data_IF_292969546230
#
_entry.id   IF_292969546230
#
_cell.length_a   1.000
_cell.length_b   1.000
_cell.length_c   1.000
_cell.angle_alpha   90.00
_cell.angle_beta   90.00
_cell.angle_gamma   90.00
#
_symmetry.space_group_name_H-M   'P 1'
#
loop_
_entity.id
_entity.type
_entity.pdbx_description
1 polymer ?
#
# COMPACT_ATOMS: atom_id res chain seq x y z
N UNK A 1 13.81 12.58 -12.98
CA UNK A 1 12.53 12.44 -12.95
C UNK A 1 11.64 12.37 -11.22
N UNK A 2 11.11 12.72 -10.86
CA UNK A 2 9.99 12.87 -9.56
C UNK A 2 9.85 11.41 -9.52
N UNK A 3 10.44 10.83 -8.40
CA UNK A 3 9.68 9.36 -8.18
C UNK A 3 8.74 9.59 -7.08
N UNK A 4 7.83 8.69 -7.26
CA UNK A 4 6.67 8.80 -6.39
C UNK A 4 5.61 7.02 -6.49
N UNK A 5 5.33 7.26 -5.38
CA UNK A 5 4.74 5.98 -5.10
C UNK A 5 3.06 5.82 -5.82
N UNK A 6 3.00 4.38 -6.61
CA UNK A 6 1.95 4.28 -7.03
C UNK A 6 1.22 3.05 -6.94
N UNK A 7 -0.08 3.13 -6.68
CA UNK A 7 -0.75 1.97 -6.39
C UNK A 7 -1.29 1.35 -7.49
N UNK A 8 -1.40 0.20 -8.45
CA UNK A 8 -0.86 -0.55 -9.28
C UNK A 8 -1.90 -1.63 -9.26
N UNK A 9 -2.75 -2.27 -9.92
CA UNK A 9 -3.38 -3.67 -10.18
C UNK A 9 -2.57 -4.63 -11.10
N UNK A 10 -2.07 -5.36 -10.81
CA UNK A 10 -1.60 -6.49 -11.59
C UNK A 10 -2.73 -7.26 -12.39
N UNK A 11 -1.58 -8.41 -13.48
CA UNK A 11 -2.67 -8.97 -14.73
C UNK A 11 -3.03 -10.18 -13.71
N UNK A 12 -2.37 -10.46 -12.75
CA UNK A 12 -3.16 -11.94 -11.71
C UNK A 12 -4.08 -11.60 -10.78
N UNK A 13 -4.30 -9.84 -10.67
CA UNK A 13 -5.62 -9.48 -9.65
C UNK A 13 -4.65 -8.86 -8.85
N UNK A 14 -3.64 -8.85 -7.90
CA UNK A 14 -2.91 -8.55 -6.99
C UNK A 14 -2.64 -7.21 -7.30
N UNK A 15 -3.08 -6.31 -5.84
CA UNK A 15 -2.79 -4.99 -5.95
C UNK A 15 -1.34 -4.61 -5.60
N UNK A 16 -0.47 -3.70 -6.19
CA UNK A 16 0.91 -3.00 -5.37
C UNK A 16 0.54 -1.78 -5.06
N UNK A 17 1.75 -1.96 -3.82
CA UNK A 17 2.23 -0.18 -4.07
C UNK A 17 3.27 -0.09 -4.06
N UNK A 18 4.46 0.58 -5.10
CA UNK A 18 5.71 1.16 -5.69
C UNK A 18 6.39 1.89 -5.95
N UNK A 19 7.35 2.19 -6.29
CA UNK A 19 7.60 3.29 -6.90
C UNK A 19 7.62 3.10 -8.86
N UNK A 20 7.64 4.29 -8.98
CA UNK A 20 7.33 4.40 -10.34
C UNK A 20 8.58 3.86 -10.83
N UNK A 21 9.68 4.06 -11.02
CA UNK A 21 11.07 3.75 -10.90
C UNK A 21 11.11 2.17 -10.88
N UNK A 22 10.88 1.70 -10.15
CA UNK A 22 11.05 0.38 -9.93
C UNK A 22 9.74 -0.24 -9.20
N UNK A 23 9.54 -1.41 -10.58
CA UNK A 23 8.60 -2.21 -10.68
C UNK A 23 8.52 -3.56 -10.43
N UNK A 24 9.76 -4.09 -9.68
CA UNK A 24 10.05 -5.43 -9.52
C UNK A 24 10.14 -5.47 -8.04
N UNK A 25 9.87 -4.25 -7.16
CA UNK A 25 10.26 -4.52 -6.03
C UNK A 25 9.72 -3.81 -5.46
N UNK A 26 7.92 -4.26 -4.76
CA UNK A 26 7.02 -3.40 -4.73
C UNK A 26 6.60 -3.47 -2.93
N UNK A 27 6.64 -2.04 -2.39
CA UNK A 27 6.54 -1.82 -1.16
C UNK A 27 5.61 -2.58 0.00
N UNK A 28 4.34 -3.27 -0.69
CA UNK A 28 3.45 -3.46 -0.17
C UNK A 28 2.86 -4.33 -1.40
N UNK A 29 2.24 -5.60 -1.23
CA UNK A 29 1.56 -6.51 -1.88
C UNK A 29 -0.18 -7.01 -1.37
N UNK A 30 -1.13 -6.58 -1.90
CA UNK A 30 -2.22 -6.93 -1.63
C UNK A 30 -2.58 -7.97 -2.41
N UNK A 31 -3.49 -9.51 -2.16
CA UNK A 31 -3.97 -10.49 -2.37
C UNK A 31 -5.49 -10.20 -1.85
N UNK A 32 -6.20 -10.29 -2.52
CA UNK A 32 -7.84 -10.87 -1.73
C UNK A 32 -7.86 -11.67 -2.60
N UNK A 33 -8.78 -12.56 -1.48
CA UNK A 33 -9.49 -13.62 -1.92
C UNK A 33 -10.34 -14.03 -2.79
N UNK A 34 -10.94 -15.03 -3.40
CA UNK A 34 -11.49 -15.25 -3.92
C UNK A 34 -13.10 -14.52 -3.92
N UNK A 35 -13.66 -15.28 -2.45
CA UNK A 35 -14.98 -14.54 -1.89
C UNK A 35 -14.88 -12.85 -1.76
N UNK A 36 -13.63 -12.65 -1.22
CA UNK A 36 -13.32 -11.10 -1.27
C UNK A 36 -13.58 -10.40 -2.08
N UNK A 37 -13.01 -10.75 -3.69
CA UNK A 37 -13.34 -10.31 -4.56
C UNK A 37 -14.88 -10.47 -5.21
N UNK A 38 -15.36 -11.60 -5.03
CA UNK A 38 -16.78 -11.47 -5.09
C UNK A 38 -17.97 -10.37 -4.86
N UNK A 39 -17.36 -10.34 -3.59
CA UNK A 39 -17.98 -9.11 -2.77
C UNK A 39 -17.50 -8.03 -3.12
N UNK A 40 -16.38 -7.61 -3.61
CA UNK A 40 -16.30 -6.64 -3.82
C UNK A 40 -16.47 -5.77 -5.08
N UNK A 41 -16.47 -7.13 -6.56
CA UNK A 41 -17.02 -6.18 -7.22
C UNK A 41 -16.52 -5.82 -8.25
N UNK A 42 -14.96 -5.89 -8.37
CA UNK A 42 -14.34 -4.85 -9.06
C UNK A 42 -13.58 -3.83 -8.15
N UNK A 43 -14.13 -3.28 -7.05
CA UNK A 43 -13.48 -2.36 -6.11
C UNK A 43 -12.43 -2.81 -5.20
N UNK A 44 -11.80 -3.58 -5.69
CA UNK A 44 -10.27 -3.76 -5.13
C UNK A 44 -9.26 -2.93 -5.34
N UNK A 45 -9.16 -2.08 -5.96
CA UNK A 45 -8.32 -1.20 -6.25
C UNK A 45 -8.64 -0.34 -5.15
N UNK A 46 -10.01 0.22 -5.69
CA UNK A 46 -10.17 1.43 -4.41
C UNK A 46 -10.68 1.29 -3.03
N UNK A 47 -10.68 -0.21 -2.53
CA UNK A 47 -10.52 -0.58 -1.27
C UNK A 47 -9.49 -0.49 -0.88
N UNK A 48 -8.30 -1.37 -1.49
CA UNK A 48 -6.69 -0.83 -1.10
C UNK A 48 -6.21 0.10 -1.32
N UNK A 49 -6.40 1.70 -1.88
CA UNK A 49 -6.06 2.72 -1.74
C UNK A 49 -6.79 3.02 -0.61
N UNK A 50 -7.85 3.05 0.04
CA UNK A 50 -8.64 3.42 1.60
C UNK A 50 -7.75 2.50 2.20
N UNK A 51 -7.52 1.66 2.45
CA UNK A 51 -6.58 0.55 3.70
C UNK A 51 -5.28 1.22 4.01
N UNK A 52 -4.79 1.47 2.87
CA UNK A 52 -3.43 2.37 3.33
C UNK A 52 -3.48 3.95 3.62
N UNK A 53 -4.60 4.58 3.26
CA UNK A 53 -5.17 5.92 3.48
C UNK A 53 -5.00 5.78 4.82
N UNK A 54 -6.34 5.45 4.96
CA UNK A 54 -6.65 4.45 6.42
C UNK A 54 -5.44 4.14 7.47
N UNK A 55 -4.44 3.17 6.87
CA UNK A 55 -3.62 2.91 7.71
C UNK A 55 -2.54 4.37 8.14
N UNK A 56 -2.07 5.17 7.38
CA UNK A 56 -1.27 5.95 7.33
C UNK A 56 -1.73 6.58 8.25
N UNK A 57 -2.94 7.47 8.08
CA UNK A 57 -3.79 8.40 9.16
C UNK A 57 -3.64 7.65 10.80
N UNK A 58 -4.02 6.75 10.86
CA UNK A 58 -4.16 5.99 11.89
C UNK A 58 -2.24 6.10 12.49
N UNK A 59 -1.54 6.30 12.08
CA UNK A 59 -0.07 5.80 12.48
C UNK A 59 0.49 7.14 12.65
N UNK A 60 0.26 8.16 11.70
CA UNK A 60 0.62 9.42 11.74
C UNK A 60 0.09 10.70 11.84
N UNK A 61 -1.91 10.82 12.29
CA UNK A 61 -1.96 11.44 12.71
C UNK A 61 -2.44 12.69 11.99
N UNK A 62 -1.78 12.72 10.97
CA UNK A 62 -2.23 13.86 9.75
C UNK A 62 -1.24 13.72 8.65
N UNK A 63 -1.50 12.58 7.75
CA UNK A 63 -0.19 12.87 6.40
C UNK A 63 -1.16 13.02 5.31
N UNK A 64 -1.02 14.10 4.59
CA UNK A 64 -2.13 14.29 3.52
C UNK A 64 -1.06 13.45 2.36
N UNK A 65 -0.31 12.90 1.98
CA UNK A 65 0.51 12.51 0.98
C UNK A 65 1.67 11.34 1.21
N UNK A 66 1.11 10.09 0.68
CA UNK A 66 1.83 8.95 0.64
C UNK A 66 2.97 8.88 0.82
N UNK A 67 3.60 9.87 -0.27
CA UNK A 67 5.41 9.83 -1.08
C UNK A 67 5.98 10.29 0.28
N UNK A 68 5.36 11.50 1.34
CA UNK A 68 5.79 11.92 2.29
C UNK A 68 5.88 10.97 3.54
N UNK A 69 5.13 10.55 4.07
CA UNK A 69 4.82 9.57 4.85
C UNK A 69 5.90 8.38 4.66
N UNK A 70 6.18 7.82 3.58
CA UNK A 70 7.39 6.63 3.63
C UNK A 70 8.83 7.33 3.48
N UNK A 71 9.08 8.33 3.34
CA UNK A 71 10.59 8.79 2.73
C UNK A 71 10.86 9.08 4.24
N UNK A 72 9.60 9.79 4.78
CA UNK A 72 10.16 9.95 6.30
C UNK A 72 10.42 8.78 7.47
N UNK A 73 9.54 7.63 7.10
CA UNK A 73 9.33 6.13 7.86
C UNK A 73 10.76 4.98 7.31
N UNK A 74 11.25 5.57 5.91
CA UNK A 74 12.19 4.90 5.25
C UNK A 74 13.83 5.09 6.13
N UNK A 75 13.99 5.77 7.56
CA UNK A 75 14.90 5.96 8.07
C UNK A 75 14.84 5.24 9.43
N UNK A 76 13.33 4.71 9.39
CA UNK A 76 12.89 4.14 11.22
C UNK A 76 12.87 2.37 10.75
N UNK A 77 12.84 1.93 9.72
CA UNK A 77 13.12 0.41 10.01
C UNK A 77 13.81 -0.39 10.27
N UNK A 78 13.54 -0.63 11.41
CA UNK A 78 14.38 -1.39 12.54
C UNK A 78 13.54 -3.25 12.62
N UNK A 79 13.64 -4.17 11.75
CA UNK A 79 12.96 -5.01 11.79
C UNK A 79 12.73 -6.12 13.05
N UNK A 80 11.58 -5.66 13.69
CA UNK A 80 11.30 -6.87 14.90
C UNK A 80 9.88 -7.32 14.56
N UNK A 81 9.66 -8.22 14.54
CA UNK A 81 8.58 -8.90 14.20
C UNK A 81 7.36 -8.38 15.41
N UNK A 82 6.20 -7.88 15.53
CA UNK A 82 5.32 -7.72 16.00
C UNK A 82 3.72 -8.56 16.19
N UNK A 83 3.75 -9.37 17.14
CA UNK A 83 1.93 -9.70 16.77
C UNK A 83 1.23 -8.78 17.29
N UNK A 84 -0.49 -7.78 17.34
CA UNK A 84 -0.83 -7.51 17.76
C UNK A 84 -1.66 -8.36 17.59
N UNK A 85 -2.18 -8.75 18.55
CA UNK A 85 -3.48 -9.18 19.41
C UNK A 85 -5.07 -8.58 19.58
#
# INVERSE_FOLDING_TARGET
MSNYLELAQLSDGSIVLRRSDDHENPIVRIEFSSESKEFLQGQELSVAKEMIRAGIESVSGNVSDFDEFFDNQKERLNKKTTVLH
#
